data_IF_263953717012
#
_entry.id   IF_263953717012
#
_cell.length_a   1.000
_cell.length_b   1.000
_cell.length_c   1.000
_cell.angle_alpha   90.00
_cell.angle_beta   90.00
_cell.angle_gamma   90.00
#
_symmetry.space_group_name_H-M   'P 1'
#
loop_
_entity.id
_entity.type
_entity.pdbx_description
1 polymer ?
#
# COMPACT_ATOMS: atom_id res chain seq x y z
N UNK A 1 -41.14 -8.96 27.92
CA UNK A 1 -40.67 -9.05 26.84
C UNK A 1 -39.46 -10.21 27.19
N UNK A 2 -40.11 -11.65 26.80
CA UNK A 2 -38.72 -12.80 26.55
C UNK A 2 -37.67 -12.58 26.47
N UNK A 3 -36.97 -13.38 27.52
CA UNK A 3 -35.29 -12.90 27.56
C UNK A 3 -34.49 -13.10 26.08
N UNK A 4 -35.19 -14.41 25.64
CA UNK A 4 -35.19 -15.32 24.32
C UNK A 4 -34.79 -13.53 22.96
N UNK A 5 -36.32 -13.37 22.90
CA UNK A 5 -36.91 -11.93 22.00
C UNK A 5 -35.65 -10.65 22.33
N UNK A 6 -35.49 -10.58 23.93
CA UNK A 6 -34.28 -9.50 23.88
C UNK A 6 -33.01 -9.97 23.35
N UNK A 7 -32.73 -11.19 23.77
CA UNK A 7 -31.06 -11.26 23.25
C UNK A 7 -31.33 -11.56 21.92
N UNK A 8 -32.21 -12.78 20.90
CA UNK A 8 -32.31 -12.02 19.45
C UNK A 8 -32.20 -11.02 18.82
N UNK A 9 -32.86 -9.59 19.41
CA UNK A 9 -33.07 -8.17 19.09
C UNK A 9 -31.55 -7.76 19.00
N UNK A 10 -30.64 -7.75 20.67
CA UNK A 10 -29.62 -7.57 20.60
C UNK A 10 -28.17 -8.30 19.31
N UNK A 11 -28.32 -9.18 19.18
CA UNK A 11 -27.78 -9.71 18.08
C UNK A 11 -27.90 -9.94 16.86
N UNK A 12 -29.21 -9.29 16.58
CA UNK A 12 -29.73 -8.91 15.38
C UNK A 12 -28.82 -7.42 15.17
N UNK A 13 -28.86 -6.44 15.74
CA UNK A 13 -28.41 -5.10 15.84
C UNK A 13 -26.88 -5.22 15.33
N UNK A 14 -26.08 -5.83 16.54
CA UNK A 14 -25.15 -6.23 16.67
C UNK A 14 -24.36 -6.93 15.15
N UNK A 15 -25.23 -7.81 14.40
CA UNK A 15 -24.75 -7.73 13.24
C UNK A 15 -24.95 -6.94 11.83
N UNK A 16 -25.95 -6.13 12.17
CA UNK A 16 -26.49 -5.21 11.63
C UNK A 16 -25.58 -3.79 11.32
N UNK A 17 -25.28 -3.19 12.66
CA UNK A 17 -24.09 -2.62 12.93
C UNK A 17 -22.37 -2.98 12.10
N UNK A 18 -22.06 -4.25 12.68
CA UNK A 18 -21.16 -4.71 12.25
C UNK A 18 -21.30 -4.68 10.64
N UNK A 19 -21.84 -5.43 9.96
CA UNK A 19 -22.54 -5.00 8.50
C UNK A 19 -21.96 -3.72 7.71
N UNK A 20 -23.14 -3.10 8.72
CA UNK A 20 -22.79 -1.23 8.32
C UNK A 20 -21.25 -1.14 8.60
N UNK A 21 -20.67 -1.48 9.27
CA UNK A 21 -19.29 -0.73 9.49
C UNK A 21 -18.45 -1.26 8.44
N UNK A 22 -18.69 -2.80 8.21
CA UNK A 22 -17.88 -3.73 6.66
C UNK A 22 -18.09 -3.03 5.44
N UNK A 23 -19.37 -2.44 5.34
CA UNK A 23 -19.90 -1.48 4.15
C UNK A 23 -19.12 -0.22 4.27
N UNK A 24 -18.93 0.51 5.14
CA UNK A 24 -18.12 1.83 5.12
C UNK A 24 -16.60 1.18 4.99
N UNK A 25 -16.22 0.20 5.36
CA UNK A 25 -14.48 -0.13 5.07
C UNK A 25 -14.36 -0.86 3.76
N UNK A 26 -15.59 -0.73 3.02
CA UNK A 26 -15.43 -1.29 1.65
C UNK A 26 -15.97 -2.88 0.92
N UNK A 27 -16.60 -2.67 1.95
CA UNK A 27 -16.96 -4.80 1.50
C UNK A 27 -17.88 -4.59 0.31
N UNK A 28 -18.43 -3.89 -0.21
CA UNK A 28 -19.30 -3.59 -1.33
C UNK A 28 -18.59 -2.58 -2.61
N UNK A 29 -17.52 -1.95 -2.30
CA UNK A 29 -16.63 -1.44 -3.12
C UNK A 29 -16.79 -2.01 -4.02
N UNK A 30 -16.68 -1.15 -5.54
CA UNK A 30 -16.51 -1.26 -6.95
C UNK A 30 -15.42 -1.62 -7.03
N UNK A 31 -14.94 -2.10 -7.44
CA UNK A 31 -13.56 -2.29 -7.84
C UNK A 31 -13.22 -2.29 -9.80
N UNK A 32 -12.77 -1.17 -9.87
CA UNK A 32 -12.57 -1.34 -11.25
C UNK A 32 -10.61 -1.65 -11.46
N UNK A 33 -10.56 -2.42 -12.34
CA UNK A 33 -8.92 -2.70 -12.79
C UNK A 33 -9.06 -2.04 -14.24
N UNK A 34 -7.84 -0.89 -14.51
CA UNK A 34 -7.54 -0.62 -15.53
C UNK A 34 -6.08 -0.15 -15.48
N UNK A 35 -6.21 0.03 -17.17
CA UNK A 35 -4.43 0.54 -17.36
C UNK A 35 -4.76 2.19 -17.53
N UNK A 36 -3.65 2.79 -16.79
CA UNK A 36 -3.67 4.45 -16.49
C UNK A 36 -2.22 4.29 -16.21
N UNK A 37 -1.56 5.86 -16.70
CA UNK A 37 -0.43 6.27 -16.35
C UNK A 37 -0.47 6.62 -15.21
N UNK A 38 0.55 6.02 -13.90
CA UNK A 38 0.66 6.63 -12.68
C UNK A 38 1.93 7.15 -12.03
N UNK A 39 2.00 7.81 -11.68
CA UNK A 39 3.43 8.73 -10.94
C UNK A 39 4.01 9.65 -11.94
N UNK A 40 5.05 10.37 -11.51
CA UNK A 40 6.48 9.97 -10.76
C UNK A 40 6.12 9.46 -9.25
N UNK A 41 7.07 9.02 -8.63
CA UNK A 41 6.31 9.02 -7.34
C UNK A 41 8.13 9.12 -6.45
N UNK A 42 8.30 10.26 -5.34
CA UNK A 42 9.67 10.51 -4.69
C UNK A 42 9.55 8.99 -3.61
N UNK A 43 9.64 8.38 -3.29
CA UNK A 43 9.83 7.23 -1.88
C UNK A 43 10.79 7.38 -1.28
N UNK A 44 10.57 7.77 -0.27
CA UNK A 44 11.62 7.21 1.06
C UNK A 44 11.22 5.91 1.60
N UNK A 45 12.25 5.23 2.14
CA UNK A 45 11.70 3.85 2.32
C UNK A 45 12.63 2.64 3.16
N UNK A 46 11.98 2.07 4.10
CA UNK A 46 13.15 1.01 4.95
C UNK A 46 13.06 -0.51 3.77
N UNK A 47 13.78 -0.98 3.68
CA UNK A 47 13.51 -2.59 3.42
C UNK A 47 13.16 -3.46 4.26
N UNK A 48 12.22 -4.30 4.37
CA UNK A 48 11.92 -5.33 5.09
C UNK A 48 11.43 -6.63 4.16
N UNK A 49 12.23 -7.96 4.92
CA UNK A 49 11.83 -8.86 5.30
C UNK A 49 11.03 -9.71 6.26
N UNK A 50 10.34 -10.51 5.54
CA UNK A 50 9.34 -11.32 6.08
C UNK A 50 7.43 -11.26 5.88
N UNK A 51 6.85 -11.84 7.15
CA UNK A 51 5.44 -11.54 6.71
C UNK A 51 4.90 -10.26 6.60
N UNK A 52 4.22 -10.14 4.99
CA UNK A 52 3.57 -8.88 4.80
C UNK A 52 2.96 -8.04 5.66
N UNK A 53 1.89 -8.71 6.56
CA UNK A 53 1.51 -8.39 7.56
C UNK A 53 2.29 -7.13 8.98
N UNK A 54 3.02 -7.38 8.90
CA UNK A 54 4.17 -6.64 9.59
C UNK A 54 5.34 -5.61 9.18
N UNK A 55 4.44 -5.17 7.92
CA UNK A 55 4.80 -4.15 7.29
C UNK A 55 4.37 -2.71 7.78
N UNK A 56 3.25 -2.65 8.09
CA UNK A 56 2.55 -1.32 8.74
C UNK A 56 3.54 -0.95 10.00
N UNK A 57 4.10 -1.57 10.57
CA UNK A 57 5.39 -1.00 11.52
C UNK A 57 6.20 -0.56 10.66
N UNK A 58 6.49 -0.73 9.58
CA UNK A 58 7.93 -0.16 8.99
C UNK A 58 7.51 1.10 8.64
N UNK A 59 6.08 1.27 7.95
CA UNK A 59 5.43 2.72 7.09
C UNK A 59 5.51 3.82 8.47
N UNK A 60 4.68 2.88 9.56
CA UNK A 60 4.26 3.97 10.84
C UNK A 60 6.06 4.33 11.68
N UNK A 61 7.13 3.51 11.33
CA UNK A 61 8.48 3.99 11.92
C UNK A 61 9.17 4.98 10.70
N UNK A 62 8.82 4.85 9.34
CA UNK A 62 9.52 5.62 8.14
C UNK A 62 8.54 7.26 8.49
N UNK A 63 7.20 7.38 8.47
CA UNK A 63 6.54 8.43 8.83
C UNK A 63 6.64 8.89 9.57
N UNK A 64 6.98 8.55 11.23
CA UNK A 64 7.57 9.03 12.34
C UNK A 64 8.53 10.05 12.14
N UNK A 65 9.61 8.75 12.13
CA UNK A 65 11.32 9.65 11.49
C UNK A 65 11.26 10.67 11.03
N UNK A 66 10.33 10.58 9.67
CA UNK A 66 10.62 11.62 8.36
C UNK A 66 10.22 12.99 9.42
N UNK A 67 8.57 12.89 10.26
CA UNK A 67 8.27 14.01 10.82
C UNK A 67 9.00 14.58 12.18
N UNK A 68 9.31 13.43 12.86
CA UNK A 68 9.84 14.02 14.40
C UNK A 68 11.17 14.70 14.37
N UNK A 69 11.80 13.65 13.36
CA UNK A 69 13.56 14.12 13.22
C UNK A 69 14.10 15.31 12.36
N UNK A 70 13.31 14.80 10.75
CA UNK A 70 13.17 15.57 9.46
C UNK A 70 12.60 16.18 9.23
N UNK A 71 11.10 16.95 10.50
CA UNK A 71 10.44 18.00 9.97
C UNK A 71 9.94 17.93 8.69
N UNK A 72 9.51 16.61 8.13
CA UNK A 72 9.16 15.95 6.54
C UNK A 72 7.88 15.63 6.77
N UNK A 73 6.48 16.42 6.85
CA UNK A 73 5.14 15.77 6.93
C UNK A 73 5.00 15.26 5.58
N UNK A 74 4.45 13.91 5.69
CA UNK A 74 3.85 13.28 4.04
C UNK A 74 2.46 12.75 4.63
N UNK A 75 1.65 12.38 3.82
CA UNK A 75 0.38 11.86 4.13
C UNK A 75 -0.26 10.86 3.11
N UNK A 76 1.24 10.30 2.62
CA UNK A 76 1.10 9.54 1.66
C UNK A 76 2.03 8.23 1.94
N UNK A 77 1.41 6.64 2.91
CA UNK A 77 2.14 6.05 2.70
C UNK A 77 2.37 5.09 1.68
N UNK A 78 3.36 4.42 1.40
CA UNK A 78 3.50 3.27 0.27
C UNK A 78 3.83 1.78 0.96
N UNK A 79 3.38 0.78 0.42
CA UNK A 79 4.20 -0.57 0.18
C UNK A 79 4.33 -1.17 -1.24
N UNK A 80 5.68 -1.52 -1.16
CA UNK A 80 6.19 -2.27 -2.75
C UNK A 80 6.17 -3.62 -2.52
N UNK A 81 5.48 -4.62 -2.45
CA UNK A 81 6.03 -5.71 -2.18
C UNK A 81 5.74 -6.75 -3.65
N UNK A 82 7.31 -7.81 -3.36
CA UNK A 82 7.64 -8.28 -4.82
C UNK A 82 7.54 -9.93 -4.72
N UNK A 83 7.24 -10.63 -4.05
CA UNK A 83 6.80 -11.98 -3.73
C UNK A 83 5.19 -12.17 -3.79
N UNK A 84 4.99 -13.25 -3.99
CA UNK A 84 3.88 -13.80 -3.99
C UNK A 84 3.70 -14.59 -3.12
N UNK A 85 3.23 -14.13 -1.86
CA UNK A 85 2.71 -15.03 -0.41
C UNK A 85 1.93 -16.51 -0.46
N UNK A 86 1.69 -16.45 -1.75
CA UNK A 86 1.05 -18.08 -1.79
C UNK A 86 2.22 -19.26 -2.66
N UNK A 87 3.36 -18.63 -2.84
CA UNK A 87 4.81 -19.37 -3.52
C UNK A 87 6.00 -18.71 -2.25
N UNK A 88 5.87 -18.10 -1.66
CA UNK A 88 7.23 -17.89 -0.84
C UNK A 88 6.84 -17.78 0.22
N UNK A 89 7.95 -18.46 1.33
CA UNK A 89 7.33 -18.68 2.55
C UNK A 89 7.84 -17.14 2.91
N UNK A 90 6.44 -16.83 4.23
CA UNK A 90 6.83 -16.05 4.59
C UNK A 90 7.73 -15.26 5.17
N UNK A 91 9.12 -15.97 5.64
CA UNK A 91 10.23 -15.79 6.52
C UNK A 91 10.90 -14.72 5.01
N UNK A 92 10.77 -14.78 3.78
CA UNK A 92 11.36 -14.91 2.80
C UNK A 92 10.85 -13.58 2.15
N UNK A 93 9.47 -13.19 2.19
CA UNK A 93 8.88 -12.30 1.36
C UNK A 93 9.77 -10.82 2.04
N UNK A 94 9.84 -10.17 0.38
CA UNK A 94 10.53 -8.78 0.32
C UNK A 94 10.06 -8.01 0.09
N UNK A 95 9.93 -6.85 1.26
CA UNK A 95 8.89 -5.64 0.99
C UNK A 95 9.77 -4.35 1.27
N UNK A 96 9.30 -3.30 0.24
CA UNK A 96 9.62 -1.49 1.27
C UNK A 96 8.25 -1.16 1.40
N UNK A 97 8.47 -0.48 2.68
CA UNK A 97 7.74 0.44 3.53
C UNK A 97 8.27 1.95 3.79
N UNK A 98 7.09 2.95 3.54
CA UNK A 98 7.52 4.03 3.80
C UNK A 98 6.50 4.85 3.30
N UNK A 99 7.10 6.33 2.55
CA UNK A 99 6.09 7.53 2.40
C UNK A 99 6.82 7.96 0.91
N UNK A 100 5.39 8.35 0.42
CA UNK A 100 5.55 9.13 -0.72
C UNK A 100 5.86 10.36 -0.65
N UNK A 101 7.11 10.58 -1.05
CA UNK A 101 7.28 12.42 -0.66
C UNK A 101 6.72 13.46 -2.01
N UNK A 102 5.69 14.08 -1.68
CA UNK A 102 4.92 15.33 -3.10
C UNK A 102 5.85 16.58 -2.97
N UNK A 103 6.12 16.37 -4.14
CA UNK A 103 6.15 18.27 -4.33
C UNK A 103 8.14 18.50 -4.60
N UNK A 104 8.68 17.62 -4.38
CA UNK A 104 10.07 17.23 -4.34
C UNK A 104 10.64 16.29 -5.25
N UNK A 105 11.85 16.46 -6.07
CA UNK A 105 12.92 15.63 -6.57
C UNK A 105 13.96 14.88 -5.06
N UNK A 106 14.45 14.13 -5.72
CA UNK A 106 15.28 13.35 -4.73
C UNK A 106 17.03 14.68 -4.36
N UNK A 107 17.20 15.27 -5.28
CA UNK A 107 18.27 16.18 -5.26
C UNK A 107 17.69 17.40 -4.29
N UNK A 108 16.19 17.53 -4.36
CA UNK A 108 15.93 18.72 -3.79
C UNK A 108 15.47 18.16 -2.36
N UNK A 109 15.25 17.01 -2.12
CA UNK A 109 14.94 16.23 -0.93
C UNK A 109 16.56 16.23 0.05
N UNK A 110 17.16 15.29 -0.47
CA UNK A 110 18.71 15.18 0.17
C UNK A 110 19.51 16.99 0.15
N UNK A 111 19.17 18.06 -0.80
CA UNK A 111 19.70 19.48 -0.32
C UNK A 111 18.73 20.32 1.10
N UNK A 112 17.04 19.68 1.40
CA UNK A 112 16.46 20.58 1.94
C UNK A 112 16.67 19.45 3.57
N UNK A 113 16.81 18.35 2.99
CA UNK A 113 16.50 17.34 4.66
C UNK A 113 17.94 16.35 4.21
N UNK A 114 19.30 16.58 4.10
CA UNK A 114 20.34 15.97 4.08
C UNK A 114 20.56 14.66 5.13
N UNK A 115 20.06 14.67 6.45
CA UNK A 115 19.65 13.58 7.52
C UNK A 115 18.80 12.24 6.89
N UNK A 116 17.82 12.56 5.91
CA UNK A 116 16.79 11.76 5.47
C UNK A 116 17.62 10.51 4.75
N UNK A 117 18.40 10.83 3.48
CA UNK A 117 19.27 9.96 3.05
C UNK A 117 20.46 8.96 4.01
N UNK A 118 21.06 9.34 5.25
CA UNK A 118 21.46 8.77 6.09
C UNK A 118 20.62 7.42 6.57
N UNK A 119 19.72 8.12 6.62
CA UNK A 119 18.18 6.94 7.86
C UNK A 119 17.29 6.25 6.97
N UNK A 120 17.48 6.57 5.19
CA UNK A 120 16.24 5.92 5.04
C UNK A 120 16.99 5.45 3.22
N UNK A 121 16.35 4.49 2.86
CA UNK A 121 16.48 4.78 1.55
C UNK A 121 15.80 5.72 0.71
N UNK A 122 16.27 6.66 -0.51
CA UNK A 122 15.90 7.45 -0.91
C UNK A 122 15.72 6.73 -2.63
N UNK A 123 14.66 7.11 -3.68
CA UNK A 123 14.57 7.14 -5.05
C UNK A 123 13.50 7.56 -5.88
N UNK A 124 13.51 8.12 -6.97
CA UNK A 124 12.78 8.63 -7.76
C UNK A 124 12.06 7.20 -8.55
N UNK A 125 10.44 6.74 -8.48
CA UNK A 125 10.01 5.53 -9.06
C UNK A 125 9.12 6.04 -10.24
N UNK A 126 9.84 6.06 -11.63
CA UNK A 126 9.34 6.59 -12.86
C UNK A 126 7.73 6.72 -12.86
N UNK A 127 7.11 7.87 -13.36
CA UNK A 127 6.15 7.32 -14.41
C UNK A 127 5.81 6.32 -15.33
N UNK A 128 4.86 5.60 -15.22
CA UNK A 128 4.60 4.37 -16.22
C UNK A 128 3.20 4.11 -16.42
N UNK A 129 2.85 3.41 -17.47
CA UNK A 129 1.85 2.57 -18.22
C UNK A 129 1.84 1.47 -16.64
N UNK A 130 0.48 1.54 -16.20
CA UNK A 130 0.63 0.89 -14.71
C UNK A 130 -1.16 0.05 -14.57
N UNK A 131 -1.55 -1.04 -14.58
CA UNK A 131 -1.99 -1.89 -14.02
C UNK A 131 -2.77 -1.45 -12.54
N UNK A 132 -3.90 -1.31 -12.41
CA UNK A 132 -3.95 -0.19 -11.09
C UNK A 132 -5.80 -0.32 -10.72
N UNK A 133 -5.82 -0.16 -9.78
CA UNK A 133 -6.82 -0.21 -8.84
C UNK A 133 -7.19 0.58 -7.33
N UNK A 134 -8.46 1.07 -7.54
CA UNK A 134 -8.44 1.92 -6.13
C UNK A 134 -9.64 0.98 -4.86
N UNK A 135 -9.57 1.42 -3.76
CA UNK A 135 -10.16 0.90 -2.90
C UNK A 135 -10.66 1.95 -1.46
N UNK A 136 -11.37 2.40 -0.93
CA UNK A 136 -11.84 2.89 -0.30
C UNK A 136 -10.58 2.41 1.54
N UNK A 137 -9.88 3.70 1.74
CA UNK A 137 -9.25 3.12 2.76
C UNK A 137 -9.45 4.06 4.26
N UNK A 138 -10.06 3.02 5.24
CA UNK A 138 -10.98 3.50 6.22
C UNK A 138 -9.69 2.98 7.86
N UNK A 139 -8.63 2.79 7.51
CA UNK A 139 -8.33 1.63 8.55
C UNK A 139 -7.51 0.58 8.29
N UNK A 140 -7.40 -0.52 9.31
CA UNK A 140 -7.13 -1.77 9.13
C UNK A 140 -7.49 -2.90 8.36
N UNK A 141 -9.33 -2.48 8.50
CA UNK A 141 -10.37 -3.18 8.33
C UNK A 141 -10.05 -3.26 6.41
N UNK A 142 -10.14 -2.26 6.19
CA UNK A 142 -9.85 -1.31 4.54
C UNK A 142 -8.85 -2.47 4.16
N UNK A 143 -7.97 -2.34 4.38
CA UNK A 143 -6.70 -2.86 4.13
C UNK A 143 -7.03 -4.19 3.71
N UNK A 144 -7.05 -4.97 4.79
CA UNK A 144 -7.75 -6.44 4.80
C UNK A 144 -8.62 -6.64 3.69
N UNK A 145 -9.73 -6.02 3.79
CA UNK A 145 -10.77 -5.96 2.94
C UNK A 145 -9.96 -5.60 1.46
N UNK A 146 -9.22 -4.76 1.17
CA UNK A 146 -8.82 -3.95 -0.36
C UNK A 146 -7.48 -5.26 -0.87
N UNK A 147 -6.84 -5.97 0.25
CA UNK A 147 -6.01 -7.30 -0.11
C UNK A 147 -6.68 -8.50 -1.13
N UNK A 148 -8.27 -8.58 -0.18
CA UNK A 148 -9.01 -9.93 -0.17
C UNK A 148 -9.56 -9.75 -1.53
N UNK A 149 -9.67 -8.85 -2.13
CA UNK A 149 -11.10 -7.99 -3.30
C UNK A 149 -10.05 -7.68 -4.25
N UNK A 150 -9.16 -6.90 -3.80
CA UNK A 150 -7.85 -5.84 -5.22
C UNK A 150 -7.58 -7.09 -5.83
N UNK A 151 -6.83 -7.86 -4.93
CA UNK A 151 -5.44 -8.84 -5.24
C UNK A 151 -6.05 -9.99 -6.87
N UNK A 152 -6.89 -10.26 -6.41
CA UNK A 152 -7.75 -11.35 -7.61
C UNK A 152 -8.11 -10.59 -8.48
N UNK A 153 -8.97 -9.72 -8.26
CA UNK A 153 -9.44 -8.87 -9.44
C UNK A 153 -7.72 -8.41 -10.26
N UNK A 154 -7.04 -7.89 -9.81
CA UNK A 154 -5.72 -7.43 -10.20
C UNK A 154 -5.17 -8.79 -10.80
N UNK A 155 -4.82 -9.94 -10.59
CA UNK A 155 -4.14 -10.57 -11.29
C UNK A 155 -4.94 -11.67 -12.22
N UNK A 156 -6.15 -11.28 -12.02
CA UNK A 156 -7.29 -11.94 -13.03
C UNK A 156 -7.02 -11.17 -14.32
N UNK A 157 -6.80 -9.73 -14.16
CA UNK A 157 -7.19 -9.12 -15.51
C UNK A 157 -5.56 -8.69 -15.94
N UNK A 158 -4.75 -8.80 -14.94
CA UNK A 158 -3.21 -9.27 -15.87
C UNK A 158 -2.75 -10.17 -16.59
N UNK A 159 -3.71 -11.25 -15.85
CA UNK A 159 -3.64 -12.78 -17.06
C UNK A 159 -4.19 -12.70 -18.06
N UNK A 160 -5.32 -11.78 -17.88
CA UNK A 160 -6.28 -11.98 -19.01
C UNK A 160 -5.50 -11.47 -20.47
N UNK A 161 -4.58 -9.98 -19.76
CA UNK A 161 -3.72 -9.68 -21.05
C UNK A 161 -2.56 -9.45 -21.24
N UNK A 162 -2.14 -10.71 -20.90
CA UNK A 162 -0.99 -11.73 -20.69
C UNK A 162 0.15 -10.00 -20.42
N UNK A 163 -0.38 -9.84 -19.63
CA UNK A 163 0.98 -8.52 -18.39
C UNK A 163 1.65 -9.12 -17.75
N UNK A 164 3.25 -8.67 -17.68
CA UNK A 164 4.20 -9.88 -17.09
C UNK A 164 3.69 -9.45 -15.30
N UNK A 165 4.16 -10.52 -15.11
CA UNK A 165 4.55 -10.22 -12.82
C UNK A 165 5.19 -9.50 -12.80
N UNK A 166 4.84 -7.95 -12.24
CA UNK A 166 5.63 -7.45 -11.48
C UNK A 166 5.31 -7.12 -9.89
N UNK A 167 6.28 -5.93 -9.09
CA UNK A 167 5.92 -5.92 -7.86
C UNK A 167 4.67 -5.11 -7.63
N UNK A 168 4.07 -5.46 -6.67
CA UNK A 168 2.30 -4.29 -6.23
C UNK A 168 2.74 -3.48 -5.73
N UNK A 169 2.70 -1.91 -6.04
CA UNK A 169 2.45 -0.85 -5.10
C UNK A 169 1.32 -0.65 -4.31
N UNK A 170 1.50 -0.80 -3.21
CA UNK A 170 0.14 0.08 -2.32
C UNK A 170 0.48 1.26 -1.95
N UNK A 171 -0.56 2.20 -2.52
CA UNK A 171 -0.06 3.70 -2.07
C UNK A 171 -1.26 3.94 -0.90
N UNK A 172 -1.03 3.94 0.39
CA UNK A 172 -2.26 4.56 1.41
C UNK A 172 -2.60 6.03 1.34
N UNK A 173 -3.23 6.62 0.69
CA UNK A 173 -3.67 8.47 0.98
C UNK A 173 -4.66 8.59 1.60
N UNK A 174 -4.10 9.25 3.04
CA UNK A 174 -4.73 9.29 4.45
C UNK A 174 -5.88 10.46 4.17
N UNK A 175 -5.66 11.72 3.10
CA UNK A 175 -6.33 12.54 2.89
C UNK A 175 -7.35 12.22 1.72
N UNK A 176 -7.25 11.36 0.60
CA UNK A 176 -7.90 11.27 -0.03
C UNK A 176 -9.00 9.76 0.45
N UNK A 177 -8.40 9.18 2.24
CA UNK A 177 -9.34 8.01 2.12
C UNK A 177 -8.94 6.56 1.28
N UNK A 178 -8.01 6.45 0.62
CA UNK A 178 -8.10 5.93 -0.84
C UNK A 178 -6.76 4.92 -0.73
N UNK A 179 -6.69 3.54 -1.19
CA UNK A 179 -5.54 3.25 -0.97
C UNK A 179 -5.90 2.42 -2.65
N UNK A 180 -4.61 2.91 -3.48
CA UNK A 180 -4.15 2.43 -4.65
C UNK A 180 -3.55 1.17 -4.82
N UNK A 181 -3.84 0.84 -5.50
CA UNK A 181 -3.06 -0.60 -5.73
C UNK A 181 -2.72 -0.74 -7.36
N UNK A 182 -1.08 -0.49 -7.23
CA UNK A 182 -0.68 -0.34 -9.08
C UNK A 182 -0.18 -1.49 -8.99
N UNK A 183 0.43 -2.32 -10.39
CA UNK A 183 1.16 -2.86 -10.92
C UNK A 183 2.09 -2.15 -11.98
N UNK A 184 3.22 -1.80 -11.77
CA UNK A 184 4.12 -0.85 -13.26
C UNK A 184 4.90 -1.34 -14.03
N UNK A 185 3.49 -1.98 -15.17
CA UNK A 185 3.91 -2.78 -15.98
C UNK A 185 4.97 -1.69 -17.14
N UNK A 186 5.28 -0.73 -17.43
CA UNK A 186 6.06 0.17 -17.55
C UNK A 186 7.61 0.46 -17.13
N UNK A 187 7.59 -0.19 -16.14
CA UNK A 187 9.08 0.01 -15.15
C UNK A 187 9.88 -1.23 -15.40
N UNK A 188 10.86 -0.80 -15.99
CA UNK A 188 11.99 -1.78 -16.22
C UNK A 188 11.97 -2.90 -15.04
N UNK A 189 12.23 -4.07 -15.24
CA UNK A 189 12.80 -5.03 -13.38
C UNK A 189 14.42 -4.35 -13.30
N UNK A 190 15.14 -4.01 -13.61
CA UNK A 190 16.37 -2.83 -13.07
C UNK A 190 15.87 -2.71 -11.96
N UNK A 191 14.87 -1.73 -12.36
CA UNK A 191 14.35 -0.19 -11.14
C UNK A 191 13.86 -0.63 -9.72
N UNK A 192 12.87 -2.27 -10.13
CA UNK A 192 12.73 -2.81 -8.77
C UNK A 192 13.84 -3.39 -8.20
N UNK A 193 14.98 -3.86 -8.89
CA UNK A 193 16.48 -4.73 -8.19
C UNK A 193 17.24 -3.52 -7.61
N UNK A 194 17.01 -1.85 -8.06
CA UNK A 194 17.72 -1.16 -7.31
C UNK A 194 17.40 -0.51 -6.64
N UNK A 195 16.01 -0.72 -6.15
CA UNK A 195 15.54 -0.34 -5.13
C UNK A 195 15.70 -1.56 -3.85
N UNK A 196 15.51 -2.90 -4.12
CA UNK A 196 16.27 -3.56 -3.24
C UNK A 196 17.62 -3.60 -2.45
N UNK A 197 18.19 -2.68 -3.29
CA UNK A 197 20.16 -2.69 -3.43
C UNK A 197 19.96 -1.52 -2.79
N UNK A 198 19.19 -0.19 -2.90
CA UNK A 198 19.32 0.54 -2.34
C UNK A 198 18.62 0.68 -0.95
N UNK A 199 18.97 1.66 0.06
CA UNK A 199 18.25 2.17 1.66
C UNK A 199 18.84 0.99 2.60
N UNK A 200 18.23 1.40 3.66
CA UNK A 200 18.76 0.86 4.59
C UNK A 200 17.74 -0.18 5.04
#
# INVERSE_FOLDING_TARGET
MNIFILIASVLLVAIIAGLLYLAWCGLFANITVEERDEGPFLLVYKKHTGDYKNIGPVLDDVYHTLRDKHDLTTTRGFGLYYDNPQLVEKANLRSLGGCVVDGLTPEELHRRYPGVSESFGVAAFPASLSVAAEFPYRGTVSVILGVFRVYPRLHAWMKKYKRRSVPVMEIYDTPNRKITYLAAVGVPDSIYENLLNQGT
#
